data_IF_413237080060
#
_entry.id   IF_413237080060
#
_cell.length_a   1.000
_cell.length_b   1.000
_cell.length_c   1.000
_cell.angle_alpha   90.00
_cell.angle_beta   90.00
_cell.angle_gamma   90.00
#
_symmetry.space_group_name_H-M   'P 1'
#
loop_
_entity.id
_entity.type
_entity.pdbx_description
1 polymer ?
#
# COMPACT_ATOMS: atom_id res chain seq x y z
N UNK A 1 7.58 17.43 -8.73
CA UNK A 1 7.51 17.61 -7.42
C UNK A 1 7.54 16.48 -6.07
N UNK A 2 8.03 16.61 -5.35
CA UNK A 2 8.68 15.47 -4.91
C UNK A 2 7.02 15.09 -4.01
N UNK A 3 7.40 13.41 -3.98
CA UNK A 3 6.40 12.69 -3.68
C UNK A 3 5.65 13.02 -2.44
N UNK A 4 4.01 12.52 -1.87
CA UNK A 4 3.78 13.21 -0.59
C UNK A 4 4.68 12.33 0.55
N UNK A 5 4.92 13.10 1.48
CA UNK A 5 5.52 12.39 2.61
C UNK A 5 4.35 12.33 4.05
N UNK A 6 4.30 11.17 4.65
CA UNK A 6 3.83 11.24 5.93
C UNK A 6 3.41 12.10 6.60
N UNK A 7 4.79 13.60 6.71
CA UNK A 7 4.08 14.42 7.65
C UNK A 7 3.50 15.47 7.14
N UNK A 8 3.24 15.18 5.89
CA UNK A 8 2.30 16.32 5.30
C UNK A 8 0.94 15.70 4.78
N UNK A 9 0.35 14.51 5.34
CA UNK A 9 -1.07 14.25 5.56
C UNK A 9 -1.22 14.55 7.40
N UNK A 10 -2.80 14.40 7.14
CA UNK A 10 -3.27 13.94 8.94
C UNK A 10 -2.69 12.78 8.86
N UNK A 11 -1.90 12.67 9.99
CA UNK A 11 -1.46 11.29 10.48
C UNK A 11 -3.05 10.14 11.09
N UNK A 12 -4.26 11.50 11.23
CA UNK A 12 -4.88 10.44 12.05
C UNK A 12 -5.91 9.47 10.55
N UNK A 13 -5.80 10.02 9.49
CA UNK A 13 -6.55 9.56 8.02
C UNK A 13 -5.77 8.13 8.24
N UNK A 14 -4.38 7.87 8.10
CA UNK A 14 -3.84 6.36 7.84
C UNK A 14 -4.05 5.87 8.99
N UNK A 15 -4.20 6.00 9.98
CA UNK A 15 -4.82 5.26 11.09
C UNK A 15 -5.80 5.29 11.31
N UNK A 16 -7.17 5.47 10.51
CA UNK A 16 -8.14 5.41 10.64
C UNK A 16 -8.38 4.33 9.08
N UNK A 17 -8.16 4.56 8.13
CA UNK A 17 -7.79 4.01 6.95
C UNK A 17 -7.52 2.76 7.55
N UNK A 18 -6.48 2.44 7.80
CA UNK A 18 -5.68 0.87 8.12
C UNK A 18 -6.43 0.26 9.52
N UNK A 19 -7.18 1.06 10.01
CA UNK A 19 -7.97 0.04 11.43
C UNK A 19 -8.84 -0.42 10.45
N UNK A 20 -9.69 0.09 9.87
CA UNK A 20 -10.35 -1.10 9.20
C UNK A 20 -10.13 -2.43 8.72
N UNK A 21 -9.04 -2.58 8.92
CA UNK A 21 -8.26 -3.79 8.30
C UNK A 21 -7.38 -4.48 9.46
N UNK A 22 -7.44 -4.19 10.49
CA UNK A 22 -6.98 -4.32 11.89
C UNK A 22 -5.42 -4.15 11.99
N UNK A 23 -4.81 -3.50 11.61
CA UNK A 23 -3.79 -2.72 11.16
C UNK A 23 -3.59 -1.72 12.39
N UNK A 24 -2.42 -1.50 12.83
CA UNK A 24 -1.98 -0.21 13.51
C UNK A 24 -0.87 0.47 13.30
N UNK A 25 -0.85 1.65 12.98
CA UNK A 25 0.62 2.52 12.76
C UNK A 25 1.27 3.16 13.44
N UNK A 26 2.40 2.86 13.62
CA UNK A 26 3.07 3.35 14.52
C UNK A 26 4.19 4.53 13.96
N UNK A 27 4.41 5.44 14.46
CA UNK A 27 5.46 6.41 14.30
C UNK A 27 6.68 5.96 15.00
N UNK A 28 8.13 6.67 14.22
CA UNK A 28 8.98 6.39 14.67
C UNK A 28 9.91 7.54 14.67
N UNK A 29 10.57 7.67 15.85
CA UNK A 29 11.23 9.03 15.47
C UNK A 29 12.08 9.62 14.66
N UNK A 30 12.70 10.78 14.06
CA UNK A 30 13.63 11.21 13.26
C UNK A 30 14.67 10.59 13.23
N UNK A 31 15.29 10.22 12.11
CA UNK A 31 16.58 9.43 12.49
C UNK A 31 16.76 7.89 12.86
N UNK A 32 16.04 7.62 13.37
CA UNK A 32 15.86 6.27 14.02
C UNK A 32 15.82 5.34 12.17
N UNK A 33 15.80 3.51 12.83
CA UNK A 33 15.97 2.91 11.78
C UNK A 33 14.14 2.54 11.81
N UNK A 34 13.62 2.38 10.70
CA UNK A 34 12.39 1.74 11.03
C UNK A 34 12.01 0.50 10.79
N UNK A 35 11.43 -0.52 11.93
CA UNK A 35 11.60 -1.56 11.97
C UNK A 35 10.56 -2.36 11.31
N UNK A 36 11.18 -3.18 10.21
CA UNK A 36 10.62 -3.99 8.94
C UNK A 36 10.71 -3.74 8.12
N UNK A 37 11.74 -2.19 7.54
CA UNK A 37 11.46 -1.81 6.52
C UNK A 37 12.60 -2.74 5.41
N UNK A 38 12.04 -3.43 4.48
CA UNK A 38 12.37 -3.97 3.26
C UNK A 38 13.89 -3.19 2.93
N UNK A 39 13.22 -1.83 2.20
CA UNK A 39 14.16 -1.30 1.44
C UNK A 39 14.75 -0.36 2.27
N UNK A 40 14.79 -0.24 3.59
CA UNK A 40 15.55 0.75 4.33
C UNK A 40 14.63 1.93 4.60
N UNK A 41 15.15 3.19 5.54
CA UNK A 41 14.16 4.07 5.01
C UNK A 41 14.89 5.05 3.78
N UNK A 42 13.81 6.06 3.64
CA UNK A 42 12.66 6.14 4.60
C UNK A 42 11.47 5.43 4.32
N UNK A 43 11.56 4.21 3.62
CA UNK A 43 10.47 3.30 3.03
C UNK A 43 9.78 3.17 4.79
N UNK A 44 8.69 2.85 4.88
CA UNK A 44 7.88 1.86 5.52
C UNK A 44 8.07 0.73 6.12
N UNK A 45 7.89 0.62 7.04
CA UNK A 45 8.32 -1.47 7.53
C UNK A 45 6.61 -1.79 8.05
N UNK A 46 7.06 -3.17 7.72
CA UNK A 46 5.79 -3.69 8.16
C UNK A 46 6.33 -5.32 9.26
N UNK A 47 5.92 -4.97 10.37
CA UNK A 47 6.14 -6.18 11.59
C UNK A 47 4.48 -6.44 11.67
N UNK A 48 3.98 -8.22 11.39
CA UNK A 48 2.62 -8.28 11.49
C UNK A 48 1.66 -7.77 11.39
N UNK A 49 1.12 -7.32 12.11
CA UNK A 49 -0.21 -6.30 11.86
C UNK A 49 0.47 -4.69 12.00
N UNK A 50 1.68 -4.44 11.99
CA UNK A 50 2.01 -3.03 12.74
C UNK A 50 3.07 -2.29 11.34
N UNK A 51 2.49 -1.16 11.06
CA UNK A 51 2.67 -0.31 9.87
C UNK A 51 4.10 0.75 10.29
N UNK A 52 5.20 0.68 10.32
CA UNK A 52 5.93 1.47 11.12
C UNK A 52 5.93 2.63 9.67
N UNK A 53 6.35 3.90 10.30
CA UNK A 53 6.53 4.80 9.55
C UNK A 53 7.24 6.31 10.04
N UNK A 54 7.61 7.14 9.64
CA UNK A 54 8.63 7.88 10.11
C UNK A 54 8.21 9.47 9.22
N UNK A 55 8.65 10.25 9.99
CA UNK A 55 8.00 11.90 9.30
C UNK A 55 8.23 11.99 7.90
N UNK A 56 9.18 11.21 7.10
CA UNK A 56 10.21 11.72 5.77
C UNK A 56 9.16 9.96 5.04
N UNK A 57 8.90 9.19 5.28
CA UNK A 57 8.44 8.24 4.75
C UNK A 57 7.52 8.81 3.81
N UNK A 58 7.56 8.16 2.66
CA UNK A 58 6.24 8.36 1.50
C UNK A 58 5.18 7.95 1.85
N UNK A 59 4.01 8.39 1.54
CA UNK A 59 2.76 8.25 1.71
C UNK A 59 2.20 6.39 0.79
N UNK A 60 2.86 6.82 -0.40
CA UNK A 60 3.20 5.53 -1.51
C UNK A 60 3.60 4.37 -0.69
N UNK A 61 4.96 4.23 -0.17
CA UNK A 61 5.34 3.74 0.32
C UNK A 61 4.48 2.77 1.85
N UNK A 62 4.05 3.85 2.38
CA UNK A 62 2.94 3.21 3.48
C UNK A 62 1.82 2.44 3.05
N UNK A 63 1.07 3.14 1.79
CA UNK A 63 -0.19 1.89 1.71
C UNK A 63 0.40 1.21 0.98
N UNK A 64 1.69 0.75 0.26
CA UNK A 64 2.12 -0.34 -0.17
C UNK A 64 2.55 -1.04 0.41
N UNK A 65 3.09 -1.11 1.33
CA UNK A 65 3.11 -1.96 2.72
C UNK A 65 2.11 -2.51 3.08
N UNK A 66 0.95 -1.84 3.50
CA UNK A 66 0.08 -2.00 4.11
C UNK A 66 -0.77 -3.06 3.35
N UNK A 67 -1.05 -2.46 1.52
CA UNK A 67 -1.62 -3.61 0.98
C UNK A 67 -0.84 -4.89 0.68
N UNK A 68 0.68 -4.91 0.95
CA UNK A 68 1.27 -6.38 1.52
C UNK A 68 0.13 -7.11 2.06
N UNK A 69 0.38 -6.63 3.36
CA UNK A 69 -0.39 -7.31 4.53
C UNK A 69 -1.55 -7.60 4.82
N UNK A 70 -2.61 -6.72 3.48
CA UNK A 70 -3.77 -6.93 2.97
C UNK A 70 -3.76 -8.23 2.46
N UNK A 71 -2.86 -8.03 1.16
CA UNK A 71 -3.07 -9.17 0.13
C UNK A 71 -2.36 -10.49 0.06
N UNK A 72 -1.55 -10.47 1.29
CA UNK A 72 -1.25 -12.13 1.69
C UNK A 72 -2.05 -12.92 1.86
N UNK A 73 -1.81 -13.87 1.75
CA UNK A 73 -2.53 -15.11 2.96
C UNK A 73 -2.66 -15.43 4.01
N UNK A 74 -3.52 -15.85 4.49
CA UNK A 74 -3.84 -15.87 6.42
C UNK A 74 -2.39 -16.79 6.57
N UNK A 75 -1.72 -17.75 5.92
CA UNK A 75 -0.84 -18.32 6.74
C UNK A 75 0.55 -17.44 6.87
N UNK A 76 0.94 -16.68 5.41
CA UNK A 76 1.81 -16.00 5.61
C UNK A 76 1.58 -14.47 6.33
N UNK A 77 0.36 -14.15 6.67
CA UNK A 77 0.28 -12.91 7.88
C UNK A 77 0.65 -13.56 8.96
N UNK A 78 0.25 -14.94 9.76
CA UNK A 78 0.91 -15.41 10.86
C UNK A 78 1.93 -15.20 10.69
N UNK A 79 3.13 -15.27 10.00
CA UNK A 79 4.53 -15.59 10.06
C UNK A 79 5.44 -13.97 9.48
N UNK A 80 4.68 -13.44 9.44
CA UNK A 80 5.17 -11.89 8.60
C UNK A 80 6.23 -11.38 9.69
N UNK A 81 7.17 -10.96 9.42
CA UNK A 81 8.24 -10.35 10.22
C UNK A 81 8.79 -9.13 9.20
N UNK A 82 9.27 -9.32 8.05
CA UNK A 82 10.09 -8.17 7.35
C UNK A 82 9.75 -7.98 5.66
N UNK A 83 10.17 -9.21 5.56
CA UNK A 83 9.86 -9.57 4.05
C UNK A 83 8.20 -10.32 3.69
N UNK A 84 7.22 -9.77 3.01
CA UNK A 84 6.35 -9.85 2.74
C UNK A 84 5.98 -10.67 1.63
N UNK A 85 7.24 -10.85 1.04
CA UNK A 85 7.06 -11.67 -0.45
C UNK A 85 6.11 -11.55 -0.94
N UNK A 86 5.64 -12.85 -1.86
CA UNK A 86 4.53 -12.87 -3.02
C UNK A 86 4.81 -13.20 -4.24
N UNK A 87 3.98 -13.46 -5.26
CA UNK A 87 4.27 -13.44 -6.59
C UNK A 87 3.85 -12.56 -7.47
N UNK A 88 3.49 -12.48 -8.48
CA UNK A 88 3.59 -11.32 -9.69
C UNK A 88 2.72 -10.95 -9.91
N UNK A 89 0.86 -11.61 -9.26
CA UNK A 89 0.13 -11.39 -9.65
C UNK A 89 -0.51 -10.79 -7.93
N UNK A 90 0.16 -11.13 -6.99
CA UNK A 90 -0.34 -10.48 -5.80
C UNK A 90 0.60 -9.21 -5.81
N UNK A 91 1.29 -9.08 -6.01
CA UNK A 91 1.97 -7.79 -5.70
C UNK A 91 1.67 -6.69 -7.18
N UNK A 92 0.90 -7.02 -8.13
CA UNK A 92 -0.02 -6.31 -8.93
C UNK A 92 -1.45 -5.72 -8.35
N UNK A 93 -1.60 -7.31 -7.55
CA UNK A 93 -2.56 -6.69 -6.52
C UNK A 93 -2.73 -5.52 -5.21
N UNK A 94 -1.17 -5.85 -5.14
CA UNK A 94 -1.37 -4.99 -4.32
C UNK A 94 -0.82 -3.51 -4.56
N UNK A 95 0.24 -2.90 -5.48
CA UNK A 95 -0.36 -1.78 -6.08
C UNK A 95 -1.67 -1.48 -7.13
N UNK A 96 -2.78 -2.50 -7.00
CA UNK A 96 -3.82 -1.93 -7.71
C UNK A 96 -4.25 -1.07 -6.54
N UNK A 97 -4.86 -2.27 -5.56
CA UNK A 97 -5.52 -1.68 -4.00
C UNK A 97 -5.17 -0.63 -3.60
N UNK A 98 -3.46 -0.62 -3.51
CA UNK A 98 -2.96 1.08 -2.80
C UNK A 98 -3.43 2.14 -3.79
N UNK A 99 -3.59 2.02 -4.91
CA UNK A 99 -4.01 3.06 -5.70
C UNK A 99 -5.58 3.21 -5.30
N UNK A 100 -6.97 2.59 -5.22
CA UNK A 100 -7.95 2.65 -4.88
C UNK A 100 -8.30 3.27 -3.12
N UNK A 101 -7.12 3.08 -2.11
CA UNK A 101 -6.45 3.73 -1.11
C UNK A 101 -6.45 4.70 -1.13
N UNK A 102 -5.68 5.34 -1.93
CA UNK A 102 -5.49 6.46 -1.78
C UNK A 102 -6.40 7.40 -1.74
N UNK A 103 -7.76 7.09 -2.21
CA UNK A 103 -8.66 7.73 -2.64
C UNK A 103 -9.59 8.55 -1.31
N UNK A 104 -9.09 7.60 -0.51
CA UNK A 104 -9.37 7.77 1.22
C UNK A 104 -8.40 8.72 1.98
N UNK A 105 -7.34 9.05 1.63
CA UNK A 105 -6.73 10.15 1.44
C UNK A 105 -6.41 11.60 1.14
N UNK A 106 -7.42 12.45 1.65
CA UNK A 106 -7.22 13.70 1.11
C UNK A 106 -6.39 14.71 0.62
N UNK A 107 -5.52 14.37 0.89
CA UNK A 107 -4.38 15.02 0.82
C UNK A 107 -3.34 13.94 -0.52
N UNK A 108 -3.72 13.01 -0.88
CA UNK A 108 -3.06 12.18 -2.17
C UNK A 108 -4.03 12.21 -2.94
N UNK A 109 -5.22 11.57 -2.75
CA UNK A 109 -6.54 11.02 -4.47
C UNK A 109 -5.48 9.87 -5.03
N UNK A 110 -6.04 9.24 -6.12
CA UNK A 110 -5.12 8.63 -6.89
C UNK A 110 -4.49 8.87 -8.53
N UNK A 111 -5.03 10.40 -8.33
CA UNK A 111 -4.03 11.32 -9.81
C UNK A 111 -2.54 11.31 -9.05
N UNK A 112 -2.48 12.15 -7.71
CA UNK A 112 -0.93 12.17 -6.98
C UNK A 112 -0.44 10.85 -6.81
N UNK A 113 -1.57 9.51 -6.69
CA UNK A 113 -1.00 8.29 -6.35
C UNK A 113 -0.17 7.72 -7.29
N UNK A 114 -0.98 8.12 -8.50
CA UNK A 114 -0.07 7.65 -9.93
C UNK A 114 1.26 8.21 -10.28
N UNK A 115 1.12 9.92 -9.96
CA UNK A 115 2.40 10.88 -10.52
C UNK A 115 3.48 9.92 -9.50
N UNK A 116 3.11 9.49 -8.00
CA UNK A 116 3.95 9.36 -6.83
C UNK A 116 5.08 8.33 -7.27
N UNK A 117 3.74 7.36 -7.57
CA UNK A 117 4.52 5.68 -7.64
C UNK A 117 5.19 5.90 -8.89
N UNK A 118 4.48 6.74 -10.62
CA UNK A 118 5.48 6.87 -11.51
C UNK A 118 7.52 7.15 -11.09
N UNK A 119 6.85 8.44 -9.99
CA UNK A 119 8.08 9.55 -9.54
C UNK A 119 9.16 8.61 -8.80
N UNK A 120 8.98 7.62 -7.69
CA UNK A 120 9.90 6.92 -6.96
C UNK A 120 10.41 5.98 -8.10
N UNK A 121 9.83 5.19 -8.93
CA UNK A 121 10.14 4.21 -9.93
C UNK A 121 9.69 2.94 -10.15
N UNK A 122 8.38 3.33 -9.71
CA UNK A 122 7.73 1.77 -9.64
C UNK A 122 7.46 1.31 -11.45
N UNK A 123 7.35 0.35 -11.77
CA UNK A 123 7.55 0.13 -13.26
C UNK A 123 6.43 -0.81 -13.64
N UNK A 124 6.01 -0.26 -15.11
CA UNK A 124 4.56 -1.06 -15.18
C UNK A 124 4.57 -0.99 -17.26
N UNK A 125 4.09 -2.23 -17.10
CA UNK A 125 3.56 -2.25 -18.80
C UNK A 125 2.82 -1.54 -18.90
N UNK A 126 2.91 -1.18 -20.32
CA UNK A 126 2.55 0.34 -21.08
C UNK A 126 3.18 2.00 -20.56
N UNK A 127 3.98 1.86 -19.65
CA UNK A 127 5.45 2.87 -19.21
C UNK A 127 4.26 3.78 -18.33
N UNK A 128 3.65 3.33 -17.77
CA UNK A 128 2.99 4.24 -16.44
C UNK A 128 1.59 3.44 -15.54
N UNK A 129 1.71 4.39 -14.35
CA UNK A 129 0.93 3.71 -13.49
C UNK A 129 -0.58 3.77 -13.43
N UNK A 130 -0.53 5.06 -14.14
CA UNK A 130 -2.37 4.95 -14.80
C UNK A 130 -2.99 4.52 -16.08
N UNK A 131 -1.82 4.04 -17.08
CA UNK A 131 -1.70 3.36 -17.96
C UNK A 131 -1.91 1.78 -17.70
N UNK A 132 -1.43 1.31 -17.03
CA UNK A 132 -1.68 0.39 -16.17
C UNK A 132 -2.93 -0.29 -15.71
N UNK A 133 -3.14 0.91 -14.64
CA UNK A 133 -4.08 0.66 -14.12
C UNK A 133 -5.77 0.80 -14.55
N UNK A 134 -5.91 2.03 -15.81
CA UNK A 134 -7.14 1.62 -16.73
C UNK A 134 -7.41 0.84 -17.51
N UNK A 135 -6.56 0.94 -18.37
CA UNK A 135 -5.97 -0.31 -19.47
C UNK A 135 -5.54 -1.63 -19.29
N UNK A 136 -4.72 -1.65 -18.34
CA UNK A 136 -4.38 -3.21 -18.41
C UNK A 136 -4.18 -3.99 -17.18
N UNK A 137 -5.15 -4.10 -16.37
CA UNK A 137 -5.22 -4.34 -14.87
C UNK A 137 -6.43 -5.29 -15.05
N UNK A 138 -7.08 -5.61 -15.99
CA UNK A 138 -8.47 -6.75 -15.96
C UNK A 138 -7.80 -8.12 -15.09
N UNK A 139 -6.91 -8.55 -15.32
CA UNK A 139 -6.57 -9.73 -14.91
C UNK A 139 -6.45 -9.15 -12.94
N UNK A 140 -5.60 -8.55 -12.60
CA UNK A 140 -5.48 -7.87 -11.58
C UNK A 140 -6.93 -7.60 -11.15
N UNK A 141 -7.93 -7.40 -11.42
CA UNK A 141 -9.23 -7.16 -10.95
C UNK A 141 -10.21 -8.36 -10.51
N UNK A 142 -9.17 -8.99 -11.48
CA UNK A 142 -10.28 -10.46 -11.24
C UNK A 142 -9.46 -11.37 -10.14
N UNK A 143 -8.31 -11.21 -9.91
CA UNK A 143 -7.63 -11.81 -8.90
C UNK A 143 -7.72 -11.14 -7.62
N UNK A 144 -8.42 -9.66 -7.56
CA UNK A 144 -8.79 -9.04 -5.97
C UNK A 144 -10.09 -9.67 -5.77
N UNK A 145 -10.74 -9.90 -7.02
CA UNK A 145 -12.40 -9.98 -6.53
C UNK A 145 -12.28 -11.41 -5.69
N UNK A 146 -11.62 -12.65 -6.44
CA UNK A 146 -11.59 -13.76 -6.24
C UNK A 146 -11.10 -13.79 -4.74
N UNK A 147 -10.69 -13.02 -4.08
CA UNK A 147 -9.78 -13.02 -2.41
C UNK A 147 -11.07 -12.13 -2.30
N UNK A 148 -11.87 -11.68 -2.37
CA UNK A 148 -12.71 -10.82 -1.98
C UNK A 148 -11.96 -9.44 -1.47
N UNK A 149 -11.44 -8.91 -2.39
CA UNK A 149 -10.48 -7.24 -1.83
C UNK A 149 -10.92 -6.74 -2.31
N UNK A 150 -12.27 -6.29 -2.99
CA UNK A 150 -12.67 -5.33 -3.79
C UNK A 150 -13.94 -5.97 -4.21
N UNK A 151 -15.07 -5.29 -4.22
CA UNK A 151 -16.40 -5.45 -4.43
C UNK A 151 -16.47 -5.41 -6.23
N UNK A 152 -17.89 -5.78 -6.74
CA UNK A 152 -18.48 -5.31 -7.87
C UNK A 152 -17.99 -4.06 -8.46
N UNK A 153 -18.10 -3.41 -7.66
CA UNK A 153 -18.15 -1.66 -8.38
C UNK A 153 -16.25 -1.45 -8.18
N UNK A 154 -15.35 -2.22 -7.99
CA UNK A 154 -14.43 -1.96 -7.73
C UNK A 154 -13.56 -1.39 -6.59
N UNK A 155 -14.38 -1.30 -5.33
CA UNK A 155 -14.39 -0.83 -4.25
C UNK A 155 -13.60 -1.52 -3.50
N UNK A 156 -12.55 -1.00 -2.41
CA UNK A 156 -12.23 -1.94 -1.54
C UNK A 156 -13.07 -2.54 -0.52
N UNK A 157 -13.37 -3.77 -0.43
CA UNK A 157 -14.08 -4.57 0.38
C UNK A 157 -14.27 -4.46 1.96
N UNK A 158 -12.58 -4.05 2.23
CA UNK A 158 -12.42 -3.58 4.09
C UNK A 158 -12.28 -5.13 4.50
N UNK A 159 -11.62 -5.77 4.05
CA UNK A 159 -11.30 -6.98 4.18
C UNK A 159 -9.82 -8.03 3.90
N UNK A 160 -9.19 -8.87 5.07
CA UNK A 160 -8.10 -9.39 4.63
C UNK A 160 -8.42 -10.86 3.96
N UNK A 161 -7.48 -10.47 3.09
CA UNK A 161 -7.24 -12.19 2.06
C UNK A 161 -7.32 -13.22 2.86
N UNK A 162 -7.85 -14.30 2.73
CA UNK A 162 -8.08 -15.57 3.73
C UNK A 162 -6.89 -16.42 3.27
#
# INVERSE_FOLDING_TARGET
MPVLLYNQINPGTLQHLLERYGMVVKGVAANNPIPGSFWRPPEAGLAGNILFVRNDTPVHSALHEACHYICMDQHRRNKLDTDAGGDYEEENGVCYLQILLSDHIPEMGRQRMFRDMDEWGYSFRLGSSQAWFELDAEDVVAWLRRYRLIDDDNRPAWRLRQ
#
